data_IF_278829419321
#
_entry.id   IF_278829419321
#
_cell.length_a   1.000
_cell.length_b   1.000
_cell.length_c   1.000
_cell.angle_alpha   90.00
_cell.angle_beta   90.00
_cell.angle_gamma   90.00
#
_symmetry.space_group_name_H-M   'P 1'
#
loop_
_entity.id
_entity.type
_entity.pdbx_description
1 polymer ?
#
# COMPACT_ATOMS: atom_id res chain seq x y z
N UNK A 1 15.30 62.43 -14.46
CA UNK A 1 14.30 61.43 -15.35
C UNK A 1 15.01 59.92 -15.24
N UNK A 2 14.30 58.95 -14.74
CA UNK A 2 14.39 57.52 -14.15
C UNK A 2 14.45 56.38 -15.29
N UNK A 3 15.15 55.67 -15.63
CA UNK A 3 15.18 54.40 -16.34
C UNK A 3 16.60 53.43 -16.17
N UNK A 4 15.69 52.25 -15.31
CA UNK A 4 15.73 51.08 -15.34
C UNK A 4 16.28 49.96 -14.99
N UNK A 5 17.31 49.98 -14.39
CA UNK A 5 18.26 48.48 -14.42
C UNK A 5 16.99 47.42 -13.44
N UNK A 6 16.55 46.87 -14.71
CA UNK A 6 16.13 45.31 -14.74
C UNK A 6 16.69 44.79 -14.15
N UNK A 7 16.40 44.65 -12.52
CA UNK A 7 17.06 42.88 -11.87
C UNK A 7 16.02 41.87 -12.59
N UNK A 8 16.53 40.89 -12.97
CA UNK A 8 16.25 39.53 -13.23
C UNK A 8 16.44 39.06 -12.09
N UNK A 9 15.01 38.89 -11.70
CA UNK A 9 14.89 38.08 -10.04
C UNK A 9 14.84 36.66 -11.25
N UNK A 10 16.09 35.68 -10.89
CA UNK A 10 16.05 34.40 -11.09
C UNK A 10 15.48 33.77 -9.41
N UNK A 11 14.10 33.57 -10.05
CA UNK A 11 12.98 32.53 -9.70
C UNK A 11 13.69 31.09 -8.82
N UNK A 12 14.75 30.90 -7.99
CA UNK A 12 15.14 29.42 -7.41
C UNK A 12 13.59 28.86 -7.40
N UNK A 13 13.26 28.10 -8.41
CA UNK A 13 11.76 27.32 -7.70
C UNK A 13 12.76 25.73 -7.20
N UNK A 14 12.38 26.10 -5.57
CA UNK A 14 12.40 24.96 -4.55
C UNK A 14 12.02 24.15 -5.32
N UNK A 15 11.99 23.28 -5.93
CA UNK A 15 11.36 21.98 -6.53
C UNK A 15 11.41 21.32 -4.84
N UNK A 16 10.73 21.42 -4.13
CA UNK A 16 10.40 20.63 -3.10
C UNK A 16 10.74 19.02 -3.24
N UNK A 17 11.63 18.41 -3.58
CA UNK A 17 12.12 16.52 -2.86
C UNK A 17 10.47 16.38 -2.45
N UNK A 18 9.61 16.23 -2.48
CA UNK A 18 9.06 15.68 -1.69
C UNK A 18 9.07 14.33 -1.86
N UNK A 19 9.51 13.32 -1.14
CA UNK A 19 9.61 12.03 -0.82
C UNK A 19 7.90 11.55 -0.95
N UNK A 20 8.05 10.98 -2.56
CA UNK A 20 7.37 10.76 -3.11
C UNK A 20 7.26 8.57 -2.39
N UNK A 21 6.42 8.98 -1.33
CA UNK A 21 5.89 7.89 -0.93
C UNK A 21 4.81 7.11 -2.09
N UNK A 22 5.48 5.93 -3.00
CA UNK A 22 4.82 5.48 -3.62
C UNK A 22 3.77 4.52 -2.78
N UNK A 23 2.79 4.21 -3.42
CA UNK A 23 1.52 3.68 -2.54
C UNK A 23 2.30 1.98 -2.48
N UNK A 24 2.06 1.64 -1.66
CA UNK A 24 2.78 0.11 -1.38
C UNK A 24 1.95 -0.90 -1.07
N UNK A 25 2.14 -1.89 -1.85
CA UNK A 25 1.34 -3.31 -1.95
C UNK A 25 1.37 -4.25 -0.82
N UNK A 26 -0.16 -4.33 -0.09
CA UNK A 26 -0.36 -5.20 1.20
C UNK A 26 -1.29 -6.61 0.30
N UNK A 27 -1.44 -7.38 1.01
CA UNK A 27 -2.39 -8.53 0.75
C UNK A 27 -3.30 -8.26 2.08
N UNK A 28 -4.71 -9.04 1.94
CA UNK A 28 -5.77 -8.66 2.91
C UNK A 28 -6.49 -10.00 2.57
N UNK A 29 -7.17 -10.79 3.61
CA UNK A 29 -8.15 -11.74 3.76
C UNK A 29 -9.19 -11.09 4.15
N UNK A 30 -10.34 -10.90 3.20
CA UNK A 30 -11.52 -10.32 3.39
C UNK A 30 -12.74 -11.50 3.65
N UNK A 31 -13.23 -11.53 4.98
CA UNK A 31 -14.69 -12.12 4.89
C UNK A 31 -15.81 -11.10 4.68
N UNK A 32 -17.02 -12.57 4.14
CA UNK A 32 -18.42 -12.10 4.06
C UNK A 32 -18.94 -11.73 5.20
N UNK A 33 -19.56 -10.62 4.98
CA UNK A 33 -20.25 -9.80 6.10
C UNK A 33 -21.70 -10.54 6.57
N UNK A 34 -22.20 -10.67 8.03
CA UNK A 34 -22.92 -10.85 8.25
C UNK A 34 -24.51 -9.08 8.66
N UNK A 35 -24.77 -8.76 7.78
CA UNK A 35 -24.77 -7.34 7.72
C UNK A 35 -26.42 -7.48 6.64
N UNK A 36 -27.18 -6.44 7.61
CA UNK A 36 -28.87 -6.32 6.90
C UNK A 36 -28.37 -5.95 5.27
N UNK A 37 -28.74 -6.74 4.68
CA UNK A 37 -29.19 -5.86 3.05
C UNK A 37 -27.82 -6.65 2.08
N UNK A 38 -26.93 -7.05 2.66
CA UNK A 38 -25.26 -7.39 2.23
C UNK A 38 -25.32 -9.22 2.17
N UNK A 39 -24.79 -9.45 0.90
CA UNK A 39 -24.23 -10.63 1.14
C UNK A 39 -25.84 -11.74 0.48
N UNK A 40 -26.45 -11.43 0.29
CA UNK A 40 -27.94 -11.75 -0.37
C UNK A 40 -28.17 -11.58 -1.76
N UNK A 41 -28.19 -12.47 -2.53
CA UNK A 41 -28.57 -12.72 -3.67
C UNK A 41 -29.32 -13.22 -3.71
N UNK A 42 -31.02 -12.43 -5.01
CA UNK A 42 -32.04 -12.88 -5.07
C UNK A 42 -31.66 -13.70 -6.17
N UNK A 43 -31.76 -15.07 -6.54
CA UNK A 43 -32.48 -16.07 -7.96
C UNK A 43 -33.71 -16.09 -8.25
N UNK A 44 -33.93 -15.70 -9.30
CA UNK A 44 -35.02 -15.94 -10.17
C UNK A 44 -35.41 -16.68 -11.42
N UNK A 45 -36.22 -17.13 -11.39
CA UNK A 45 -36.57 -18.38 -12.14
C UNK A 45 -37.61 -18.32 -13.20
N UNK A 46 -37.24 -17.55 -14.49
CA UNK A 46 -38.63 -17.28 -15.87
C UNK A 46 -39.42 -18.19 -16.02
N UNK A 47 -40.14 -19.43 -15.70
CA UNK A 47 -40.46 -20.41 -16.95
C UNK A 47 -41.74 -19.24 -17.46
N UNK A 48 -41.58 -19.82 -18.97
CA UNK A 48 -42.65 -19.76 -19.64
C UNK A 48 -43.88 -19.96 -19.59
N UNK A 49 -44.93 -18.55 -19.82
CA UNK A 49 -46.44 -18.90 -18.83
C UNK A 49 -47.00 -19.70 -17.56
N UNK A 50 -45.96 -19.75 -16.87
CA UNK A 50 -45.73 -19.93 -15.21
C UNK A 50 -45.46 -18.56 -14.55
N UNK A 51 -45.63 -18.61 -13.33
CA UNK A 51 -45.36 -17.32 -13.09
C UNK A 51 -43.90 -17.17 -12.02
N UNK A 52 -42.83 -15.96 -12.31
CA UNK A 52 -41.61 -16.44 -11.84
C UNK A 52 -41.23 -16.69 -10.07
N UNK A 53 -40.46 -17.83 -10.03
CA UNK A 53 -39.99 -17.87 -8.90
C UNK A 53 -38.85 -17.15 -8.17
N UNK A 54 -38.62 -17.19 -7.16
CA UNK A 54 -37.68 -16.32 -6.66
C UNK A 54 -37.66 -16.86 -5.42
N UNK A 55 -36.17 -16.65 -4.99
CA UNK A 55 -35.86 -17.19 -3.31
C UNK A 55 -34.49 -16.20 -3.65
N UNK A 56 -33.71 -16.17 -1.90
CA UNK A 56 -32.58 -15.66 -1.75
C UNK A 56 -31.25 -16.55 -0.88
N UNK A 57 -30.69 -16.52 -1.55
CA UNK A 57 -29.54 -17.26 -0.98
C UNK A 57 -28.53 -16.54 -0.45
N UNK A 58 -27.57 -16.61 0.52
CA UNK A 58 -26.59 -16.12 1.52
C UNK A 58 -26.03 -16.13 1.33
N UNK A 59 -24.64 -15.62 1.02
CA UNK A 59 -22.89 -15.35 0.80
C UNK A 59 -22.23 -15.49 2.07
N UNK A 60 -21.61 -16.50 2.26
CA UNK A 60 -20.20 -16.60 2.90
C UNK A 60 -19.04 -16.94 2.07
N UNK A 61 -18.14 -16.91 3.21
CA UNK A 61 -16.79 -17.37 2.58
C UNK A 61 -15.40 -16.15 2.81
N UNK A 62 -14.69 -16.39 2.01
CA UNK A 62 -13.63 -15.38 1.98
C UNK A 62 -12.69 -15.14 0.94
N UNK A 63 -12.28 -14.28 0.31
CA UNK A 63 -11.26 -13.53 -0.65
C UNK A 63 -9.72 -13.29 0.06
N UNK A 64 -9.09 -13.73 -0.46
CA UNK A 64 -7.65 -13.34 -0.61
C UNK A 64 -7.48 -11.69 -1.59
N UNK A 65 -7.32 -10.30 -1.31
CA UNK A 65 -7.18 -9.21 -1.98
C UNK A 65 -5.47 -9.21 -1.94
N UNK A 66 -4.86 -9.08 -2.93
CA UNK A 66 -3.47 -7.72 -3.09
C UNK A 66 -3.98 -5.92 -3.73
N UNK A 67 -3.86 -5.22 -2.43
CA UNK A 67 -4.24 -3.64 -2.81
C UNK A 67 -2.63 -2.83 -2.42
N UNK A 68 -2.22 -2.13 -3.48
CA UNK A 68 -1.85 -0.70 -3.20
C UNK A 68 -2.34 0.97 -2.97
N UNK A 69 -1.82 0.36 -1.51
CA UNK A 69 -2.38 1.48 -0.16
C UNK A 69 -1.05 3.00 -0.63
N UNK A 70 -2.10 3.60 -0.92
CA UNK A 70 -0.91 5.00 0.01
C UNK A 70 -1.25 5.48 1.31
N UNK A 71 0.09 5.42 1.84
CA UNK A 71 0.05 5.51 3.39
C UNK A 71 -0.28 6.90 4.12
N UNK A 72 0.21 7.83 3.00
CA UNK A 72 -0.19 9.34 2.92
C UNK A 72 -1.67 9.97 3.25
N UNK A 73 -2.29 9.69 1.90
CA UNK A 73 -3.81 10.02 1.22
C UNK A 73 -4.80 9.64 2.01
N UNK A 74 -4.20 7.57 2.37
CA UNK A 74 -5.66 6.95 3.29
C UNK A 74 -6.26 6.52 2.05
N UNK A 75 -5.80 5.96 0.39
CA UNK A 75 -6.14 5.96 -0.50
C UNK A 75 -5.71 4.55 -0.93
N UNK A 76 -6.69 3.82 -2.14
CA UNK A 76 -6.38 2.94 -2.60
C UNK A 76 -6.46 2.64 -4.69
N UNK A 77 -5.30 2.65 -5.23
CA UNK A 77 -5.00 2.86 -6.36
C UNK A 77 -5.51 1.99 -7.17
N UNK A 78 -5.33 0.51 -6.28
CA UNK A 78 -5.39 -0.79 -7.49
C UNK A 78 -5.66 -1.55 -6.50
N UNK A 79 -7.00 -2.90 -6.74
CA UNK A 79 -7.30 -3.69 -6.39
C UNK A 79 -7.26 -5.10 -7.15
N UNK A 80 -6.79 -6.37 -6.74
CA UNK A 80 -6.64 -7.80 -6.82
C UNK A 80 -7.06 -8.76 -6.55
N UNK A 81 -8.25 -9.58 -7.27
CA UNK A 81 -8.53 -10.49 -6.16
C UNK A 81 -7.75 -11.81 -6.51
N UNK A 82 -6.87 -12.06 -5.58
CA UNK A 82 -5.44 -13.53 -5.76
C UNK A 82 -6.12 -14.55 -5.99
N UNK A 83 -7.45 -14.81 -4.83
CA UNK A 83 -7.83 -15.94 -4.49
C UNK A 83 -9.60 -15.74 -3.92
N UNK A 84 -10.00 -16.82 -4.20
CA UNK A 84 -11.72 -16.28 -3.36
C UNK A 84 -12.84 -17.39 -3.63
N UNK A 85 -13.21 -17.39 -2.94
CA UNK A 85 -13.97 -18.67 -2.29
C UNK A 85 -14.96 -18.35 -1.73
N UNK A 86 -16.50 -18.61 -2.12
CA UNK A 86 -17.71 -18.09 -1.69
C UNK A 86 -18.52 -19.02 -1.96
N UNK A 87 -19.21 -19.67 -0.74
CA UNK A 87 -20.59 -19.91 -1.13
C UNK A 87 -22.23 -19.53 -0.62
N UNK A 88 -23.13 -20.01 -1.59
CA UNK A 88 -24.59 -19.75 -1.39
C UNK A 88 -25.24 -20.94 -0.49
N UNK A 89 -26.15 -20.57 0.69
CA UNK A 89 -26.83 -21.09 1.04
C UNK A 89 -27.75 -21.74 0.01
N UNK A 90 -28.57 -23.32 -0.10
CA UNK A 90 -29.66 -23.61 -0.73
C UNK A 90 -30.79 -22.78 -1.10
N UNK A 91 -31.13 -22.73 -2.33
CA UNK A 91 -32.29 -21.80 -2.36
C UNK A 91 -33.89 -22.91 -2.93
N UNK A 92 -34.51 -22.46 -2.52
CA UNK A 92 -35.88 -23.06 -3.67
C UNK A 92 -36.80 -22.53 -4.05
N UNK A 93 -36.88 -22.83 -5.71
CA UNK A 93 -37.55 -21.60 -6.45
C UNK A 93 -38.94 -22.84 -6.74
N UNK A 94 -40.11 -22.34 -6.35
CA UNK A 94 -41.84 -23.24 -6.94
C UNK A 94 -42.16 -22.01 -7.54
N UNK A 95 -43.68 -22.67 -8.53
CA UNK A 95 -44.24 -21.77 -8.97
C UNK A 95 -45.34 -22.59 -9.10
N UNK A 96 -46.84 -22.13 -9.51
CA UNK A 96 -48.10 -23.14 -10.07
C UNK A 96 -48.97 -21.99 -10.73
N UNK A 97 -49.50 -22.54 -11.97
CA UNK A 97 -50.99 -21.69 -12.32
C UNK A 97 -52.16 -22.98 -12.68
N UNK A 98 -53.03 -23.00 -12.32
CA UNK A 98 -54.19 -23.86 -12.05
C UNK A 98 -54.26 -23.95 -13.71
N UNK A 99 -54.45 -25.13 -14.14
CA UNK A 99 -54.52 -26.00 -15.19
C UNK A 99 -53.51 -25.37 -16.32
N UNK A 100 -52.71 -24.58 -15.68
CA UNK A 100 -51.28 -24.35 -16.43
C UNK A 100 -50.03 -25.38 -16.65
N UNK A 101 -49.82 -25.67 -15.11
CA UNK A 101 -49.23 -26.40 -14.69
C UNK A 101 -48.16 -25.77 -13.41
N UNK A 102 -46.74 -26.12 -13.23
CA UNK A 102 -46.31 -25.96 -12.06
C UNK A 102 -44.75 -26.39 -12.45
N UNK A 103 -43.86 -26.04 -11.37
CA UNK A 103 -42.34 -26.44 -11.35
C UNK A 103 -42.14 -26.41 -9.90
N UNK A 104 -41.37 -27.02 -9.52
CA UNK A 104 -40.34 -27.20 -8.26
C UNK A 104 -38.73 -27.75 -8.18
N UNK A 105 -37.86 -26.58 -7.79
CA UNK A 105 -36.90 -26.85 -8.13
C UNK A 105 -35.98 -26.40 -6.96
N UNK A 106 -34.85 -27.22 -6.12
CA UNK A 106 -34.09 -27.22 -5.24
C UNK A 106 -32.89 -26.98 -5.50
N UNK A 107 -31.57 -26.31 -5.37
CA UNK A 107 -30.13 -26.02 -5.36
C UNK A 107 -29.90 -26.78 -4.21
N UNK A 108 -28.82 -27.69 -3.91
CA UNK A 108 -27.84 -27.44 -3.24
C UNK A 108 -26.85 -26.73 -2.56
N UNK A 109 -26.26 -26.36 -1.85
CA UNK A 109 -24.95 -25.49 -1.85
C UNK A 109 -24.47 -24.95 -2.96
N UNK A 110 -24.13 -24.13 -3.32
CA UNK A 110 -23.98 -23.26 -4.43
C UNK A 110 -22.34 -22.49 -4.38
N UNK A 111 -21.30 -23.45 -4.56
CA UNK A 111 -20.06 -22.78 -4.36
C UNK A 111 -19.76 -21.74 -5.40
N UNK A 112 -19.01 -20.72 -5.70
CA UNK A 112 -18.36 -19.91 -6.45
C UNK A 112 -17.29 -19.57 -5.95
N UNK A 113 -16.26 -18.93 -7.39
CA UNK A 113 -15.34 -18.34 -7.41
C UNK A 113 -15.15 -16.73 -7.79
N UNK A 114 -14.09 -16.22 -7.64
CA UNK A 114 -14.26 -14.79 -7.57
C UNK A 114 -12.65 -14.26 -7.99
N UNK A 115 -12.21 -13.70 -8.84
CA UNK A 115 -11.08 -13.70 -9.58
C UNK A 115 -11.19 -12.37 -10.22
N UNK A 116 -9.71 -11.67 -10.31
CA UNK A 116 -9.36 -10.75 -11.50
C UNK A 116 -8.65 -11.10 -12.51
N UNK A 117 -9.55 -11.37 -13.78
CA UNK A 117 -8.85 -12.28 -14.71
C UNK A 117 -7.70 -11.34 -15.88
N UNK A 118 -7.75 -10.17 -15.32
CA UNK A 118 -6.42 -9.07 -16.02
C UNK A 118 -5.89 -8.13 -14.57
N UNK A 119 -4.94 -8.60 -14.25
CA UNK A 119 -4.34 -7.68 -12.87
C UNK A 119 -3.51 -6.67 -13.74
N UNK A 120 -3.14 -5.86 -12.74
CA UNK A 120 -4.36 -4.98 -11.69
C UNK A 120 -5.57 -4.65 -11.67
N UNK A 121 -6.49 -5.12 -10.89
CA UNK A 121 -7.83 -4.21 -10.78
C UNK A 121 -7.46 -2.79 -10.71
N UNK A 122 -7.81 -1.64 -10.84
CA UNK A 122 -8.40 -0.27 -10.96
C UNK A 122 -9.10 0.35 -10.43
N UNK A 123 -8.76 1.12 -9.22
CA UNK A 123 -9.61 1.66 -8.04
C UNK A 123 -9.38 3.07 -8.16
N UNK A 124 -10.26 4.16 -8.58
CA UNK A 124 -10.59 5.58 -8.37
C UNK A 124 -9.97 5.72 -6.92
N UNK A 125 -8.88 6.22 -6.79
CA UNK A 125 -7.85 6.86 -5.05
C UNK A 125 -9.13 7.53 -4.44
N UNK A 126 -9.71 8.71 -5.28
CA UNK A 126 -10.38 9.56 -4.68
C UNK A 126 -11.77 9.01 -4.65
N UNK A 127 -12.37 8.34 -4.96
CA UNK A 127 -13.65 7.89 -4.17
C UNK A 127 -13.85 6.46 -3.78
N UNK A 128 -12.83 5.07 -4.55
CA UNK A 128 -12.43 3.85 -3.30
C UNK A 128 -13.62 3.47 -4.67
N UNK A 129 -13.78 3.86 -5.67
CA UNK A 129 -14.97 3.17 -6.84
C UNK A 129 -13.82 1.94 -7.53
N UNK A 130 -14.33 1.42 -8.32
CA UNK A 130 -14.08 0.23 -9.15
C UNK A 130 -15.44 0.14 -10.21
N UNK A 131 -14.45 -0.19 -11.99
CA UNK A 131 -15.54 -0.93 -12.09
C UNK A 131 -15.76 -2.57 -12.43
N UNK A 132 -17.01 -3.14 -12.05
CA UNK A 132 -16.64 -4.27 -11.27
C UNK A 132 -16.57 -5.52 -13.06
N UNK A 133 -16.84 -4.74 -13.74
CA UNK A 133 -16.32 -5.62 -14.84
C UNK A 133 -14.74 -6.05 -15.13
N UNK A 134 -14.54 -5.72 -14.23
CA UNK A 134 -12.58 -5.76 -14.07
C UNK A 134 -12.77 -7.57 -13.18
N UNK A 135 -13.78 -7.66 -12.67
CA UNK A 135 -14.08 -8.90 -11.63
C UNK A 135 -14.57 -10.09 -12.41
N UNK A 136 -14.85 -11.39 -12.22
CA UNK A 136 -15.49 -12.31 -12.58
C UNK A 136 -16.24 -13.08 -11.30
N UNK A 137 -17.31 -13.67 -11.53
CA UNK A 137 -17.78 -13.94 -10.58
C UNK A 137 -18.83 -15.31 -11.34
N UNK A 138 -17.91 -16.70 -11.04
CA UNK A 138 -18.36 -18.09 -11.46
C UNK A 138 -18.75 -19.04 -10.66
N UNK A 139 -19.80 -19.43 -10.55
CA UNK A 139 -20.75 -20.89 -10.15
C UNK A 139 -20.05 -22.13 -10.75
N UNK A 140 -19.42 -22.68 -9.92
CA UNK A 140 -18.58 -23.82 -10.22
C UNK A 140 -18.39 -25.28 -9.60
N UNK A 141 -19.71 -25.07 -8.56
CA UNK A 141 -20.30 -26.77 -7.90
C UNK A 141 -21.58 -26.24 -7.17
N UNK A 142 -21.92 -27.75 -6.91
CA UNK A 142 -23.81 -27.74 -6.35
C UNK A 142 -24.40 -28.29 -7.25
N UNK A 143 -25.90 -28.31 -7.21
CA UNK A 143 -26.75 -28.61 -8.09
C UNK A 143 -27.96 -27.85 -8.34
N UNK A 144 -28.69 -27.90 -9.18
CA UNK A 144 -29.81 -27.24 -9.29
C UNK A 144 -30.56 -27.94 -9.89
N UNK A 145 -31.76 -28.37 -9.52
CA UNK A 145 -32.77 -29.57 -10.45
C UNK A 145 -34.40 -29.73 -9.25
N UNK A 146 -35.31 -30.26 -10.65
CA UNK A 146 -35.92 -30.63 -9.93
C UNK A 146 -37.04 -31.13 -10.82
N UNK A 147 -38.65 -30.68 -10.74
CA UNK A 147 -39.11 -31.17 -12.35
C UNK A 147 -40.31 -29.75 -12.58
N UNK A 148 -40.55 -29.57 -13.71
CA UNK A 148 -41.33 -28.54 -14.47
C UNK A 148 -42.08 -29.16 -15.41
N UNK A 149 -43.51 -28.99 -15.46
CA UNK A 149 -44.55 -29.12 -16.52
C UNK A 149 -45.50 -28.41 -16.32
N UNK A 150 -45.38 -28.09 -17.72
CA UNK A 150 -46.54 -26.83 -18.11
C UNK A 150 -47.08 -27.97 -19.65
N UNK A 151 -48.55 -28.27 -19.25
CA UNK A 151 -49.38 -28.97 -19.72
C UNK A 151 -49.84 -28.69 -21.37
N UNK A 152 -49.86 -26.85 -21.09
CA UNK A 152 -50.28 -26.30 -22.94
C UNK A 152 -48.79 -25.96 -23.79
N UNK A 153 -47.92 -26.48 -23.33
CA UNK A 153 -46.62 -26.65 -24.20
C UNK A 153 -46.44 -28.06 -24.10
N UNK A 154 -47.13 -29.09 -23.61
CA UNK A 154 -46.44 -30.27 -23.35
C UNK A 154 -45.12 -30.79 -22.67
N UNK A 155 -45.05 -29.89 -21.92
CA UNK A 155 -43.28 -30.16 -21.24
C UNK A 155 -43.65 -30.61 -19.84
N UNK A 156 -43.05 -31.71 -19.80
CA UNK A 156 -43.05 -32.28 -18.51
C UNK A 156 -41.51 -32.95 -18.48
N UNK A 157 -40.91 -32.82 -17.80
CA UNK A 157 -38.86 -32.39 -17.90
C UNK A 157 -38.87 -31.97 -16.59
N UNK A 158 -37.32 -33.29 -16.18
CA UNK A 158 -36.79 -33.17 -14.98
C UNK A 158 -35.36 -32.09 -15.13
N UNK A 159 -35.20 -31.34 -14.58
CA UNK A 159 -34.01 -30.32 -14.80
C UNK A 159 -33.35 -30.76 -13.76
N UNK A 160 -31.53 -31.27 -14.25
CA UNK A 160 -30.50 -31.53 -13.67
C UNK A 160 -29.46 -30.40 -13.94
N UNK A 161 -29.39 -29.69 -13.35
CA UNK A 161 -28.02 -28.97 -13.86
C UNK A 161 -26.53 -28.65 -12.70
N UNK A 162 -25.46 -29.16 -13.29
CA UNK A 162 -24.75 -29.51 -12.41
C UNK A 162 -23.34 -28.50 -12.79
N UNK A 163 -23.28 -27.60 -11.96
CA UNK A 163 -22.21 -26.40 -12.17
C UNK A 163 -20.79 -26.59 -11.78
N UNK A 164 -20.55 -28.01 -11.28
CA UNK A 164 -19.26 -28.63 -11.77
C UNK A 164 -19.11 -28.78 -12.78
N UNK A 165 -19.73 -29.57 -13.99
CA UNK A 165 -19.43 -29.64 -15.30
C UNK A 165 -19.76 -28.71 -16.33
N UNK A 166 -20.98 -28.01 -15.91
CA UNK A 166 -21.35 -26.84 -16.41
C UNK A 166 -21.43 -25.64 -15.95
N UNK A 167 -19.80 -24.97 -15.48
CA UNK A 167 -20.11 -23.56 -14.16
C UNK A 167 -21.08 -22.60 -15.26
N UNK A 168 -21.34 -21.55 -14.45
CA UNK A 168 -21.87 -20.65 -14.72
C UNK A 168 -21.70 -19.50 -14.24
N UNK A 169 -21.30 -18.03 -14.89
CA UNK A 169 -20.78 -16.77 -14.43
C UNK A 169 -20.49 -16.01 -15.60
N UNK A 170 -19.50 -14.73 -14.91
CA UNK A 170 -19.50 -13.65 -15.87
C UNK A 170 -18.86 -12.76 -15.19
N UNK A 171 -18.80 -11.55 -15.86
CA UNK A 171 -17.95 -10.16 -14.89
C UNK A 171 -19.07 -9.83 -14.69
N UNK A 172 -18.56 -9.03 -13.64
CA UNK A 172 -19.42 -7.96 -12.61
C UNK A 172 -20.16 -7.01 -13.24
N UNK A 173 -21.15 -6.56 -12.86
CA UNK A 173 -21.38 -5.35 -13.56
C UNK A 173 -21.89 -4.16 -12.50
N UNK A 174 -21.90 -3.22 -13.59
CA UNK A 174 -21.79 -1.67 -11.85
C UNK A 174 -20.58 -1.28 -11.52
N UNK A 175 -20.80 -1.06 -10.48
CA UNK A 175 -19.92 -0.11 -9.48
C UNK A 175 -19.53 -0.43 -8.17
N UNK A 176 -18.61 -1.26 -8.16
CA UNK A 176 -18.22 -2.06 -7.03
C UNK A 176 -17.39 -0.97 -6.43
N UNK A 177 -16.86 -0.87 -4.57
CA UNK A 177 -15.72 -0.24 -3.57
C UNK A 177 -15.04 -0.39 -3.01
N UNK A 178 -14.01 0.21 -2.61
CA UNK A 178 -12.76 -0.45 -1.72
C UNK A 178 -12.75 0.71 -0.70
N UNK A 179 -13.23 0.28 0.48
CA UNK A 179 -13.04 1.93 1.53
C UNK A 179 -12.02 1.41 2.72
N UNK A 180 -11.41 2.07 2.87
CA UNK A 180 -10.05 1.71 3.81
C UNK A 180 -10.70 3.01 5.14
N UNK A 181 -10.25 2.41 5.77
CA UNK A 181 -10.30 3.12 7.54
C UNK A 181 -9.79 2.74 8.10
N UNK A 182 -8.65 3.48 8.45
CA UNK A 182 -7.16 3.49 9.20
C UNK A 182 -7.97 3.05 11.04
N UNK A 183 -7.00 1.91 11.51
CA UNK A 183 -7.03 1.89 12.59
C UNK A 183 -5.90 1.89 13.64
N UNK A 184 -4.91 1.79 13.08
CA UNK A 184 -3.75 1.86 13.63
C UNK A 184 -3.11 2.69 13.01
N UNK A 185 -1.98 3.96 13.11
CA UNK A 185 -0.82 4.13 12.88
C UNK A 185 0.43 4.52 13.85
N UNK A 186 1.48 4.04 13.73
CA UNK A 186 2.91 3.74 13.53
C UNK A 186 4.11 4.65 13.10
N UNK A 187 4.94 5.13 13.45
CA UNK A 187 5.99 5.90 12.05
C UNK A 187 6.68 4.95 11.25
N UNK A 188 5.92 3.60 11.58
CA UNK A 188 6.92 2.20 10.33
C UNK A 188 5.64 1.40 10.47
N UNK A 189 4.04 1.68 10.40
CA UNK A 189 2.89 0.94 9.70
C UNK A 189 1.82 1.55 9.71
N UNK A 190 1.32 1.38 9.11
CA UNK A 190 -0.42 1.54 9.05
C UNK A 190 -1.41 0.55 9.61
N UNK A 191 -2.56 0.45 9.40
CA UNK A 191 -3.24 -0.75 9.43
C UNK A 191 -5.10 -0.57 9.19
N UNK A 192 -5.77 -1.16 8.43
CA UNK A 192 -6.99 -0.97 8.14
C UNK A 192 -7.74 -1.78 8.46
N UNK A 193 -9.01 -1.68 8.90
CA UNK A 193 -10.15 -2.35 8.50
C UNK A 193 -10.60 -1.41 6.30
N UNK A 194 -10.56 -2.91 5.71
CA UNK A 194 -10.62 -3.17 4.48
C UNK A 194 -12.34 -3.41 4.15
N UNK A 195 -12.82 -2.22 3.62
CA UNK A 195 -14.50 -3.15 3.03
C UNK A 195 -14.70 -3.10 1.64
N UNK A 196 -14.65 -4.15 0.97
CA UNK A 196 -14.91 -4.38 -0.29
C UNK A 196 -16.53 -4.46 -0.42
N UNK A 197 -17.15 -3.81 -1.31
CA UNK A 197 -18.45 -3.81 -1.54
C UNK A 197 -18.51 -4.56 -3.15
N UNK A 198 -18.99 -5.37 -3.80
CA UNK A 198 -18.75 -5.76 -4.84
C UNK A 198 -20.26 -6.30 -5.22
N UNK A 199 -21.07 -5.53 -6.30
CA UNK A 199 -22.22 -5.87 -7.04
C UNK A 199 -22.30 -7.39 -7.54
N UNK A 200 -23.09 -8.32 -7.53
CA UNK A 200 -22.91 -9.43 -8.10
C UNK A 200 -24.54 -9.29 -8.89
N UNK A 201 -23.94 -9.54 -10.48
CA UNK A 201 -24.95 -10.19 -11.76
C UNK A 201 -24.67 -10.60 -12.42
N UNK A 202 -25.79 -12.30 -12.49
CA UNK A 202 -25.74 -13.26 -13.59
C UNK A 202 -27.07 -13.11 -14.18
N UNK A 203 -26.81 -13.21 -15.32
CA UNK A 203 -28.40 -13.74 -16.41
C UNK A 203 -27.37 -14.74 -17.26
N UNK A 204 -28.71 -15.78 -17.38
CA UNK A 204 -27.91 -16.84 -17.64
C UNK A 204 -29.49 -17.44 -18.41
N UNK A 205 -29.46 -18.36 -19.90
CA UNK A 205 -30.42 -18.84 -20.20
C UNK A 205 -30.56 -20.09 -20.82
N UNK A 206 -31.06 -20.95 -19.56
CA UNK A 206 -31.41 -22.60 -20.23
C UNK A 206 -32.24 -23.02 -21.27
N UNK A 207 -31.40 -24.13 -22.22
CA UNK A 207 -32.81 -24.90 -22.56
C UNK A 207 -33.96 -26.09 -22.34
N UNK A 208 -35.03 -25.91 -21.80
CA UNK A 208 -35.56 -27.16 -21.41
C UNK A 208 -36.69 -27.39 -22.68
N UNK A 209 -36.26 -29.01 -23.18
CA UNK A 209 -37.46 -29.22 -23.85
C UNK A 209 -37.80 -28.17 -25.29
N UNK A 210 -36.81 -27.79 -25.75
CA UNK A 210 -36.83 -26.67 -27.11
C UNK A 210 -37.18 -25.37 -26.78
N UNK A 211 -37.20 -25.12 -24.89
CA UNK A 211 -38.08 -23.96 -24.90
C UNK A 211 -36.64 -23.35 -23.90
N UNK A 212 -36.32 -21.69 -23.72
CA UNK A 212 -35.79 -20.74 -23.40
C UNK A 212 -35.82 -20.37 -21.74
N UNK A 213 -35.47 -20.83 -20.71
CA UNK A 213 -35.87 -20.48 -19.64
C UNK A 213 -35.05 -19.46 -18.87
N UNK A 214 -35.26 -18.32 -18.15
CA UNK A 214 -34.27 -17.68 -17.92
C UNK A 214 -33.56 -17.71 -16.56
N UNK A 215 -32.31 -17.25 -15.98
CA UNK A 215 -32.40 -17.46 -14.53
C UNK A 215 -31.19 -16.41 -14.42
N UNK A 216 -31.48 -16.13 -13.16
CA UNK A 216 -31.30 -14.23 -13.15
C UNK A 216 -30.66 -14.40 -11.58
N UNK A 217 -29.43 -13.97 -11.25
CA UNK A 217 -29.03 -13.71 -9.62
C UNK A 217 -28.63 -12.35 -9.79
N UNK A 218 -29.04 -11.62 -8.81
CA UNK A 218 -29.24 -10.11 -8.50
C UNK A 218 -28.75 -10.47 -7.33
N UNK A 219 -27.77 -9.36 -6.52
CA UNK A 219 -27.53 -8.75 -5.23
C UNK A 219 -25.86 -7.74 -5.20
N UNK A 220 -25.66 -7.30 -3.76
CA UNK A 220 -24.15 -7.27 -3.58
C UNK A 220 -24.28 -8.32 -2.42
N UNK A 221 -22.17 -8.02 -2.71
CA UNK A 221 -21.51 -8.86 -1.63
C UNK A 221 -20.51 -7.97 -1.23
N UNK A 222 -20.77 -8.21 0.18
CA UNK A 222 -19.69 -6.83 1.59
C UNK A 222 -18.31 -8.22 1.65
N UNK A 223 -17.56 -7.85 1.71
CA UNK A 223 -16.51 -8.54 2.36
C UNK A 223 -15.87 -7.61 3.32
N UNK A 224 -15.44 -8.12 4.23
CA UNK A 224 -14.38 -6.66 5.48
C UNK A 224 -12.97 -7.80 5.94
N UNK A 225 -12.26 -6.95 6.27
CA UNK A 225 -11.14 -7.70 7.06
C UNK A 225 -10.14 -6.35 6.93
N UNK A 226 -8.91 -7.10 7.70
CA UNK A 226 -7.64 -6.25 8.08
C UNK A 226 -6.99 -6.22 7.28
N UNK A 227 -6.27 -4.97 6.90
CA UNK A 227 -4.79 -5.03 6.20
C UNK A 227 -4.02 -4.10 6.69
N UNK A 228 -2.35 -4.37 6.37
CA UNK A 228 -1.76 -3.32 7.12
C UNK A 228 -0.41 -3.51 6.12
N UNK A 229 -0.04 -2.00 5.80
CA UNK A 229 1.45 -1.91 5.02
C UNK A 229 2.77 -1.50 6.15
N UNK A 230 3.30 -1.82 5.74
CA UNK A 230 5.23 -1.34 6.22
C UNK A 230 5.62 0.16 5.66
N UNK A 231 5.49 0.89 6.55
CA UNK A 231 6.20 2.53 6.34
C UNK A 231 7.46 2.49 6.66
N UNK A 232 8.12 2.90 5.65
CA UNK A 232 9.55 3.25 5.87
C UNK A 232 9.89 4.19 6.31
N UNK A 233 10.12 4.65 7.49
CA UNK A 233 10.50 5.95 7.95
C UNK A 233 11.42 6.41 6.97
N UNK A 234 11.70 7.55 6.31
CA UNK A 234 13.06 8.69 5.85
C UNK A 234 13.65 7.86 7.23
N UNK A 235 15.16 7.96 6.51
CA UNK A 235 16.43 8.34 7.45
C UNK A 235 16.81 9.75 7.66
N UNK A 236 16.13 9.62 9.26
CA UNK A 236 16.38 10.77 9.88
C UNK A 236 17.79 11.51 9.41
N UNK A 237 19.06 10.83 8.98
CA UNK A 237 20.26 11.42 8.27
C UNK A 237 20.03 12.45 7.10
N UNK A 238 19.10 11.56 6.67
CA UNK A 238 18.96 11.71 4.96
C UNK A 238 18.20 13.17 5.02
N UNK A 239 16.82 12.96 5.65
CA UNK A 239 16.54 14.30 5.90
C UNK A 239 16.95 15.72 6.60
N UNK A 240 17.95 15.64 7.64
CA UNK A 240 18.61 16.26 8.45
C UNK A 240 19.56 16.69 7.31
N UNK A 241 20.20 16.26 6.27
CA UNK A 241 21.06 16.49 4.98
C UNK A 241 20.43 17.48 4.17
N UNK A 242 19.41 16.77 3.83
CA UNK A 242 18.59 17.66 2.85
C UNK A 242 18.44 19.06 3.28
N UNK A 243 17.76 19.14 4.85
CA UNK A 243 17.07 20.23 5.01
C UNK A 243 18.06 21.11 5.46
N UNK A 244 19.52 20.76 5.52
CA UNK A 244 20.59 22.05 5.63
C UNK A 244 21.59 21.73 4.26
N UNK A 245 21.39 21.52 3.19
CA UNK A 245 21.55 21.85 1.86
C UNK A 245 23.31 21.18 1.69
N UNK A 246 23.31 19.91 2.74
CA UNK A 246 23.94 18.99 2.63
C UNK A 246 24.10 17.57 1.96
N UNK A 247 22.53 17.10 1.81
CA UNK A 247 22.48 15.89 0.96
C UNK A 247 24.01 15.42 -0.30
N UNK A 248 24.10 14.02 -0.46
CA UNK A 248 25.47 13.84 -1.24
C UNK A 248 25.24 14.63 -2.71
N UNK A 249 26.15 15.24 -2.51
CA UNK A 249 26.76 16.33 -3.71
C UNK A 249 26.02 15.67 -5.19
N UNK A 250 25.07 16.41 -5.92
CA UNK A 250 24.95 15.94 -7.40
C UNK A 250 26.50 16.01 -7.91
N UNK A 251 25.88 15.64 -9.17
CA UNK A 251 27.09 15.94 -10.18
C UNK A 251 27.88 16.79 -10.73
N UNK A 252 26.71 18.17 -10.41
CA UNK A 252 27.33 19.40 -10.30
C UNK A 252 27.80 20.26 -9.62
N UNK A 253 27.66 19.55 -8.23
CA UNK A 253 28.28 19.44 -6.75
C UNK A 253 29.28 19.02 -6.19
N UNK A 254 29.24 17.88 -7.55
CA UNK A 254 30.85 17.09 -6.48
C UNK A 254 31.43 16.85 -8.13
N UNK A 255 32.63 17.51 -8.61
CA UNK A 255 33.21 18.29 -10.10
C UNK A 255 34.30 16.34 -10.15
N UNK A 256 34.39 16.05 -8.96
CA UNK A 256 35.67 14.89 -8.08
C UNK A 256 35.22 13.81 -8.74
N UNK A 257 34.01 13.65 -8.12
CA UNK A 257 32.79 12.22 -7.89
C UNK A 257 33.48 11.73 -6.68
N UNK A 258 33.66 12.29 -5.54
CA UNK A 258 34.63 11.76 -4.15
C UNK A 258 33.18 11.54 -3.37
N UNK A 259 32.09 12.17 -3.52
CA UNK A 259 31.08 11.95 -2.81
C UNK A 259 31.19 13.17 -1.73
N UNK A 260 31.86 14.39 -1.96
CA UNK A 260 32.12 15.36 -0.65
C UNK A 260 31.29 16.94 -1.57
N UNK A 261 30.72 17.84 -1.29
CA UNK A 261 30.14 18.62 -2.57
C UNK A 261 31.50 19.63 -2.13
N UNK A 262 31.58 20.05 -3.48
CA UNK A 262 32.28 21.18 -3.96
C UNK A 262 32.22 22.78 -2.67
N UNK A 263 31.01 22.89 -1.80
CA UNK A 263 30.52 23.98 -1.50
C UNK A 263 31.54 23.07 -0.12
N UNK A 264 31.41 22.10 0.17
CA UNK A 264 31.93 21.69 1.83
C UNK A 264 33.37 21.62 1.53
N UNK A 265 34.12 21.19 0.16
CA UNK A 265 35.70 21.50 -0.18
C UNK A 265 35.89 22.77 0.09
N UNK A 266 34.77 23.55 -0.83
CA UNK A 266 35.79 25.26 -0.30
C UNK A 266 35.82 26.11 1.01
N UNK A 267 34.15 25.87 2.01
CA UNK A 267 34.58 25.93 3.63
C UNK A 267 35.87 25.19 3.91
N UNK A 268 36.27 24.22 3.42
CA UNK A 268 37.16 23.59 3.98
C UNK A 268 38.66 24.33 3.88
N UNK A 269 38.50 25.14 3.12
CA UNK A 269 39.61 25.71 2.55
C UNK A 269 40.25 25.37 1.10
N UNK A 270 39.92 24.15 0.95
CA UNK A 270 40.35 23.38 -0.76
C UNK A 270 39.72 23.52 -1.67
N UNK A 271 39.96 23.41 -2.94
CA UNK A 271 39.85 23.39 -3.92
C UNK A 271 39.24 22.16 -4.66
N UNK A 272 38.32 22.15 -5.68
CA UNK A 272 37.61 20.89 -6.05
C UNK A 272 38.55 19.58 -6.72
N UNK A 273 40.08 20.01 -6.72
CA UNK A 273 41.05 18.65 -7.29
C UNK A 273 41.50 18.03 -5.73
N UNK A 274 41.18 19.01 -4.71
CA UNK A 274 42.33 18.58 -3.74
C UNK A 274 41.05 17.65 -3.13
N UNK A 275 41.55 16.31 -2.34
CA UNK A 275 40.96 15.26 -1.66
C UNK A 275 40.71 15.59 -0.17
N UNK A 276 39.40 15.68 0.00
CA UNK A 276 38.94 16.40 1.42
C UNK A 276 38.90 15.53 2.36
N UNK A 277 39.08 14.45 2.03
CA UNK A 277 38.81 13.33 3.23
C UNK A 277 39.80 13.57 4.05
N UNK A 278 41.08 13.85 4.39
CA UNK A 278 41.96 14.27 5.29
C UNK A 278 41.90 15.30 6.33
N UNK A 279 40.47 16.13 5.74
CA UNK A 279 39.81 17.43 5.93
C UNK A 279 38.90 16.77 7.16
N UNK A 280 38.07 15.42 6.94
CA UNK A 280 37.45 15.38 7.73
C UNK A 280 37.26 14.01 8.54
N UNK A 281 36.19 14.13 9.44
CA UNK A 281 36.26 13.09 10.42
C UNK A 281 36.59 11.94 10.03
N UNK A 282 37.85 11.55 10.20
CA UNK A 282 37.61 9.99 10.09
C UNK A 282 37.78 8.48 11.45
N UNK A 283 36.93 7.31 10.49
CA UNK A 283 37.20 6.60 11.38
C UNK A 283 38.36 6.19 11.84
N UNK A 284 38.79 5.77 13.03
CA UNK A 284 39.97 5.44 14.04
C UNK A 284 39.92 3.60 14.56
N UNK A 285 40.48 4.00 15.56
CA UNK A 285 40.63 2.04 16.31
C UNK A 285 38.96 1.89 16.96
N UNK A 286 38.63 0.78 16.93
CA UNK A 286 37.67 0.67 17.28
C UNK A 286 37.91 -0.61 18.30
N UNK A 287 37.55 -0.36 19.26
CA UNK A 287 37.71 -2.02 20.44
C UNK A 287 36.32 -2.35 20.71
N UNK A 288 36.65 -3.21 21.93
CA UNK A 288 35.21 -3.09 22.76
C UNK A 288 34.21 -2.26 23.05
N UNK A 289 34.65 -1.33 23.95
CA UNK A 289 34.49 -0.42 24.72
C UNK A 289 33.74 0.88 23.64
N UNK A 290 34.85 1.35 22.39
CA UNK A 290 34.62 2.62 22.07
C UNK A 290 35.04 2.32 20.70
N UNK A 291 34.22 3.20 19.72
CA UNK A 291 34.69 3.66 18.20
C UNK A 291 35.62 4.90 18.36
N UNK A 292 36.64 5.04 17.74
CA UNK A 292 37.12 6.23 17.97
C UNK A 292 37.17 7.09 16.44
N UNK A 293 37.18 8.23 16.67
CA UNK A 293 37.51 9.21 15.38
C UNK A 293 38.21 10.31 15.61
N UNK A 294 38.63 10.49 14.27
CA UNK A 294 40.09 11.37 14.25
C UNK A 294 39.95 12.83 12.88
N UNK A 295 40.43 13.70 13.93
CA UNK A 295 40.46 14.75 12.85
C UNK A 295 42.06 15.39 13.05
N UNK A 296 42.59 15.39 11.74
CA UNK A 296 43.55 16.37 11.64
C UNK A 296 43.41 17.59 11.56
N UNK A 297 44.44 18.25 12.23
CA UNK A 297 44.04 19.87 12.53
C UNK A 297 45.40 20.58 11.17
N UNK A 298 45.01 21.53 10.73
CA UNK A 298 46.25 22.14 9.46
C UNK A 298 46.99 22.89 10.80
N UNK A 299 48.29 22.92 10.08
CA UNK A 299 49.71 24.08 10.64
C UNK A 299 49.17 25.20 10.72
N UNK A 300 49.21 26.34 12.04
CA UNK A 300 49.42 27.31 12.04
C UNK A 300 47.79 28.11 12.35
N UNK A 301 46.81 26.52 12.91
CA UNK A 301 45.53 27.37 13.55
C UNK A 301 45.34 27.76 14.60
N UNK A 302 44.29 28.86 14.90
CA UNK A 302 44.24 29.33 16.37
C UNK A 302 43.54 28.79 17.60
N UNK A 303 43.86 28.37 18.02
CA UNK A 303 43.08 27.86 19.28
C UNK A 303 41.76 28.22 19.62
N UNK A 304 41.19 27.20 19.43
CA UNK A 304 39.58 27.27 19.87
C UNK A 304 39.11 25.84 20.42
N UNK A 305 38.46 25.85 21.44
CA UNK A 305 37.58 24.37 22.34
C UNK A 305 36.88 24.27 21.11
N UNK A 306 36.88 22.82 21.14
CA UNK A 306 36.17 21.78 20.04
C UNK A 306 34.86 21.62 21.03
N UNK A 307 33.54 22.11 20.68
CA UNK A 307 32.49 21.62 21.77
C UNK A 307 31.76 20.18 21.37
N UNK A 308 31.96 19.15 21.07
CA UNK A 308 31.59 17.60 20.74
C UNK A 308 30.26 17.47 21.16
N UNK A 309 29.36 17.71 20.60
CA UNK A 309 28.15 17.39 21.11
C UNK A 309 26.88 15.95 20.49
N UNK A 310 26.60 15.16 21.10
CA UNK A 310 25.32 14.09 20.81
C UNK A 310 24.19 13.90 20.57
N UNK A 311 23.40 13.23 19.75
CA UNK A 311 22.01 13.44 19.75
C UNK A 311 21.79 12.38 19.28
N UNK A 312 20.52 11.27 19.77
CA UNK A 312 19.92 10.14 19.18
C UNK A 312 19.04 10.70 17.82
N UNK A 313 19.06 11.75 17.23
CA UNK A 313 17.83 12.80 16.44
C UNK A 313 18.67 13.78 15.94
N UNK A 314 18.95 14.22 14.64
CA UNK A 314 19.87 15.23 14.40
C UNK A 314 19.11 16.40 14.05
N UNK A 315 17.58 16.26 14.22
CA UNK A 315 16.94 16.97 14.55
C UNK A 315 16.21 18.03 15.52
N UNK A 316 17.13 17.35 16.92
CA UNK A 316 16.79 17.39 18.31
C UNK A 316 18.18 18.24 18.95
N UNK A 317 17.77 18.56 19.75
CA UNK A 317 19.20 19.32 20.78
C UNK A 317 19.63 18.25 21.33
N UNK A 318 21.20 18.45 20.89
CA UNK A 318 22.24 17.87 21.04
C UNK A 318 22.80 17.71 22.54
N UNK A 319 23.45 16.78 23.03
CA UNK A 319 23.94 17.11 24.25
C UNK A 319 25.57 17.12 24.36
N UNK A 320 26.52 17.56 25.25
CA UNK A 320 28.05 17.71 25.28
C UNK A 320 28.47 16.45 25.48
N UNK A 321 29.26 15.84 24.74
CA UNK A 321 29.97 14.56 25.02
C UNK A 321 30.81 14.84 26.56
N UNK A 322 31.12 14.08 27.56
CA UNK A 322 31.95 14.05 28.48
C UNK A 322 33.12 14.61 28.25
N UNK A 323 34.09 15.16 28.56
CA UNK A 323 35.48 15.35 28.34
C UNK A 323 36.49 14.32 28.31
N UNK A 324 36.32 13.62 28.96
CA UNK A 324 36.99 11.82 28.98
C UNK A 324 37.36 11.34 27.89
N UNK A 325 36.13 12.01 26.85
CA UNK A 325 35.62 10.98 25.74
C UNK A 325 36.59 11.67 24.20
N UNK A 326 36.60 12.96 24.66
CA UNK A 326 37.84 13.29 23.83
C UNK A 326 39.12 13.46 23.97
N UNK A 327 40.28 13.00 22.98
CA UNK A 327 41.24 12.67 24.01
C UNK A 327 42.06 13.46 24.52
N UNK A 328 42.17 13.44 25.75
CA UNK A 328 42.88 14.56 26.80
C UNK A 328 44.25 15.09 26.53
N UNK A 329 43.89 16.20 26.75
CA UNK A 329 45.15 17.43 26.23
C UNK A 329 44.88 17.71 24.70
N UNK A 330 43.84 17.66 24.20
CA UNK A 330 43.96 18.11 22.94
C UNK A 330 42.39 18.69 22.61
N UNK A 331 42.04 19.27 23.73
CA UNK A 331 40.83 20.13 23.65
C UNK A 331 40.56 21.51 24.73
N UNK A 332 40.71 22.46 25.12
CA UNK A 332 41.23 23.25 23.73
C UNK A 332 42.76 23.00 22.86
N UNK A 333 42.42 22.81 21.99
CA UNK A 333 43.96 22.48 21.08
C UNK A 333 44.66 23.97 21.11
N UNK A 334 46.04 23.82 21.79
CA UNK A 334 46.85 25.16 21.78
C UNK A 334 47.15 25.36 20.83
N UNK A 335 46.99 26.89 20.71
CA UNK A 335 47.40 27.76 19.34
C UNK A 335 48.79 27.80 19.16
N UNK A 336 48.55 27.16 17.43
CA UNK A 336 49.56 27.04 17.00
C UNK A 336 50.36 25.77 16.77
N UNK A 337 49.33 25.02 17.62
CA UNK A 337 49.75 23.27 17.47
C UNK A 337 49.07 22.72 16.44
N UNK A 338 49.84 22.24 15.52
CA UNK A 338 48.89 20.93 14.16
C UNK A 338 48.61 19.36 15.81
N UNK A 339 47.90 18.57 14.88
CA UNK A 339 47.52 17.54 15.94
C UNK A 339 46.36 16.78 15.21
N UNK A 340 46.12 15.50 15.91
CA UNK A 340 45.00 14.70 16.05
C UNK A 340 44.20 14.75 17.15
N UNK A 341 42.89 15.45 17.11
CA UNK A 341 41.72 15.05 17.93
C UNK A 341 40.85 13.85 17.82
N UNK A 342 41.06 12.83 19.25
CA UNK A 342 40.42 11.36 19.24
C UNK A 342 39.38 12.03 19.84
N UNK A 343 38.13 11.22 18.65
CA UNK A 343 36.79 11.50 19.67
C UNK A 343 36.24 10.05 19.91
N UNK A 344 36.50 9.77 21.19
CA UNK A 344 36.07 8.40 21.07
C UNK A 344 34.33 8.09 21.73
N UNK A 345 33.30 7.15 21.11
CA UNK A 345 32.10 7.13 20.97
C UNK A 345 32.21 5.71 21.80
N UNK A 346 31.51 5.64 22.68
CA UNK A 346 31.20 4.02 23.50
C UNK A 346 30.32 3.33 22.80
N UNK A 347 30.47 2.17 22.66
CA UNK A 347 29.80 0.94 22.07
C UNK A 347 28.78 0.11 22.22
N UNK A 348 27.98 0.73 21.50
CA UNK A 348 26.31 0.60 21.93
C UNK A 348 25.43 2.09 21.52
N UNK A 349 25.95 3.11 21.67
CA UNK A 349 25.33 4.28 21.89
C UNK A 349 24.95 4.13 19.84
N UNK A 350 23.60 4.96 19.56
CA UNK A 350 23.41 5.13 18.23
C UNK A 350 23.28 6.63 18.27
N UNK A 351 23.84 7.16 17.43
CA UNK A 351 23.47 8.84 17.07
C UNK A 351 24.37 9.25 16.24
N UNK A 352 24.10 10.63 16.31
CA UNK A 352 24.82 11.75 15.69
C UNK A 352 26.13 12.64 16.47
N UNK A 353 26.75 12.64 15.74
CA UNK A 353 28.11 13.60 16.24
C UNK A 353 28.18 14.85 15.86
N UNK A 354 28.20 16.17 16.35
CA UNK A 354 28.40 17.22 15.81
C UNK A 354 29.39 17.72 16.49
N UNK A 355 30.99 18.19 15.71
CA UNK A 355 31.42 19.18 16.48
C UNK A 355 30.83 20.75 15.85
N UNK A 356 31.27 21.44 16.67
CA UNK A 356 31.15 22.23 16.38
C UNK A 356 32.62 23.79 17.89
N UNK A 357 32.98 25.06 17.44
CA UNK A 357 33.00 26.21 18.37
C UNK A 357 32.24 26.59 19.09
N UNK A 358 32.36 26.90 20.29
CA UNK A 358 31.38 27.79 20.73
C UNK A 358 31.15 29.26 20.77
#
# INVERSE_FOLDING_TARGET
>A
MTLGTTRNLLSLLFLSSSSIIVATPTTATLTAVNEQNFNRITLEFEPPVLPTGRDTTRLSGSIEVLLEIDPITDQVSEMTILDGDVQGSAVELSGSTFLIGSYDLESSTLGATLATPEPPGIVDPSTGEFDSSQHTFTVSSGTLGGNISIGLLGINENLDFDFTNEPVGGTGLGTGTVTLTPTTSTPTSKSYNVDVELPVAVDQVFEAAGVQVPIRADGSAKLSGPATIEIIPDDPFVLWSEANGIAGATPLQDSNGDGVSNGIQWALGLDASENPFPHLLQPGETNAATVSFTLTLPEGGTASPLLVTMGSDPRRGFTPLGPALISPGGNPIPAGTSGEVTIRIPRGQRGFVQLSTP
#
